data_IF_132404957872
#
_entry.id   IF_132404957872
#
_cell.length_a   1.000
_cell.length_b   1.000
_cell.length_c   1.000
_cell.angle_alpha   90.00
_cell.angle_beta   90.00
_cell.angle_gamma   90.00
#
_symmetry.space_group_name_H-M   'P 1'
#
loop_
_entity.id
_entity.type
_entity.pdbx_description
1 polymer ?
#
# COMPACT_ATOMS: atom_id res chain seq x y z
N UNK A 1 -28.52 -26.76 -35.49
CA UNK A 1 -29.71 -26.53 -33.95
C UNK A 1 -29.03 -26.68 -32.55
N UNK A 2 -28.41 -27.79 -32.64
CA UNK A 2 -27.53 -27.85 -31.27
C UNK A 2 -26.81 -27.67 -31.43
N UNK A 3 -25.75 -26.59 -32.87
CA UNK A 3 -24.83 -26.11 -32.46
C UNK A 3 -24.90 -24.36 -32.15
N UNK A 4 -26.86 -24.42 -32.18
CA UNK A 4 -26.58 -23.00 -31.83
C UNK A 4 -27.25 -22.59 -30.76
N UNK A 5 -28.03 -23.38 -30.25
CA UNK A 5 -27.75 -24.03 -28.46
C UNK A 5 -26.66 -24.23 -27.53
N UNK A 6 -25.77 -24.78 -28.31
CA UNK A 6 -24.79 -24.74 -27.56
C UNK A 6 -23.67 -23.36 -27.31
N UNK A 7 -24.16 -22.37 -28.31
CA UNK A 7 -23.41 -21.05 -27.51
C UNK A 7 -24.43 -20.42 -27.08
N UNK A 8 -25.47 -21.13 -26.76
CA UNK A 8 -26.55 -20.11 -25.47
C UNK A 8 -26.13 -21.27 -24.43
N UNK A 9 -25.20 -22.37 -24.29
CA UNK A 9 -25.10 -22.88 -22.76
C UNK A 9 -23.99 -22.39 -21.87
N UNK A 10 -23.36 -21.35 -22.83
CA UNK A 10 -22.49 -20.50 -21.63
C UNK A 10 -23.25 -19.71 -21.17
N UNK A 11 -24.43 -18.96 -21.25
CA UNK A 11 -25.66 -18.39 -20.52
C UNK A 11 -25.91 -19.08 -19.40
N UNK A 12 -26.17 -20.50 -19.49
CA UNK A 12 -26.59 -21.31 -18.58
C UNK A 12 -25.87 -21.45 -16.93
N UNK A 13 -24.73 -21.88 -17.71
CA UNK A 13 -23.97 -21.98 -16.30
C UNK A 13 -23.07 -20.52 -15.37
N UNK A 14 -23.69 -19.78 -15.68
CA UNK A 14 -23.54 -18.68 -14.90
C UNK A 14 -24.11 -18.47 -13.62
N UNK A 15 -23.17 -18.90 -12.37
CA UNK A 15 -23.32 -18.66 -11.11
C UNK A 15 -23.84 -17.26 -10.36
N UNK A 16 -24.52 -17.34 -9.84
CA UNK A 16 -24.76 -16.05 -8.56
C UNK A 16 -22.96 -15.23 -8.40
N UNK A 17 -22.46 -15.93 -7.75
CA UNK A 17 -21.02 -15.36 -7.66
C UNK A 17 -20.20 -14.70 -8.36
N UNK A 18 -20.27 -15.80 -9.45
CA UNK A 18 -19.40 -14.94 -11.24
C UNK A 18 -20.14 -13.58 -11.03
N UNK A 19 -21.54 -13.55 -11.50
CA UNK A 19 -22.41 -12.03 -11.05
C UNK A 19 -21.83 -11.11 -10.09
N UNK A 20 -21.69 -11.95 -9.14
CA UNK A 20 -21.60 -10.76 -7.98
C UNK A 20 -20.32 -10.57 -7.87
N UNK A 21 -19.19 -11.25 -8.57
CA UNK A 21 -17.92 -10.72 -9.27
C UNK A 21 -17.76 -9.54 -10.38
N UNK A 22 -18.23 -9.85 -11.28
CA UNK A 22 -18.59 -8.97 -12.50
C UNK A 22 -19.24 -7.10 -11.83
N UNK A 23 -20.28 -8.17 -10.71
CA UNK A 23 -20.63 -6.33 -10.49
C UNK A 23 -19.28 -5.73 -9.37
N UNK A 24 -18.78 -6.49 -8.61
CA UNK A 24 -17.39 -5.87 -7.58
C UNK A 24 -16.22 -5.65 -9.28
N UNK A 25 -15.85 -6.15 -10.19
CA UNK A 25 -15.43 -5.12 -11.13
C UNK A 25 -16.00 -4.27 -11.67
N UNK A 26 -16.65 -4.17 -12.16
CA UNK A 26 -17.69 -2.92 -12.42
C UNK A 26 -17.47 -1.67 -11.21
N UNK A 27 -17.81 -1.80 -10.03
CA UNK A 27 -17.45 -0.98 -8.90
C UNK A 27 -16.06 -0.73 -9.28
N UNK A 28 -15.23 -1.12 -9.02
CA UNK A 28 -14.10 -1.06 -9.06
C UNK A 28 -13.23 -0.02 -10.40
N UNK A 29 -14.28 -0.34 -11.28
CA UNK A 29 -13.50 0.69 -12.54
C UNK A 29 -14.53 2.05 -12.40
N UNK A 30 -15.69 2.14 -12.01
CA UNK A 30 -16.26 3.34 -11.61
C UNK A 30 -15.48 3.73 -10.58
N UNK A 31 -15.31 3.21 -9.45
CA UNK A 31 -14.23 4.12 -8.52
C UNK A 31 -12.64 4.24 -9.57
N UNK A 32 -12.28 3.90 -10.28
CA UNK A 32 -11.17 4.07 -11.13
C UNK A 32 -11.76 5.82 -12.03
N UNK A 33 -12.56 5.34 -12.74
CA UNK A 33 -13.20 6.37 -14.04
C UNK A 33 -13.68 7.91 -13.27
N UNK A 34 -14.53 7.31 -12.32
CA UNK A 34 -15.47 8.62 -11.79
C UNK A 34 -15.10 9.21 -10.25
N UNK A 35 -14.47 8.27 -9.47
CA UNK A 35 -14.14 8.73 -8.38
C UNK A 35 -12.32 9.01 -8.70
N UNK A 36 -11.85 8.43 -9.71
CA UNK A 36 -10.34 8.85 -9.96
C UNK A 36 -9.48 8.49 -8.61
N UNK A 37 -10.10 7.16 -8.55
CA UNK A 37 -9.28 6.45 -7.47
C UNK A 37 -8.32 5.74 -7.86
N UNK A 38 -7.16 5.78 -7.75
CA UNK A 38 -5.88 4.47 -8.06
C UNK A 38 -6.21 4.57 -9.50
N UNK A 39 -6.53 5.12 -10.96
CA UNK A 39 -7.14 4.40 -11.50
C UNK A 39 -5.97 3.46 -12.86
N UNK A 40 -5.02 3.99 -12.54
CA UNK A 40 -4.26 3.07 -13.21
C UNK A 40 -3.52 1.35 -12.83
N UNK A 41 -4.61 1.34 -11.38
CA UNK A 41 -4.47 -0.03 -10.97
C UNK A 41 -6.07 -0.47 -10.50
N UNK A 42 -6.75 0.69 -10.30
CA UNK A 42 -8.29 -0.05 -10.14
C UNK A 42 -8.64 -0.32 -11.40
N UNK A 43 -8.69 0.32 -12.92
CA UNK A 43 -9.25 -0.11 -13.51
C UNK A 43 -8.63 -1.39 -14.26
N UNK A 44 -7.70 -1.76 -14.44
CA UNK A 44 -6.93 -3.14 -14.82
C UNK A 44 -7.17 -4.33 -14.13
N UNK A 45 -7.34 -3.97 -12.93
CA UNK A 45 -7.90 -4.90 -11.79
C UNK A 45 -9.36 -5.29 -11.86
N UNK A 46 -10.34 -4.43 -11.93
CA UNK A 46 -11.63 -4.50 -12.21
C UNK A 46 -12.48 -4.81 -13.46
N UNK A 47 -11.76 -4.80 -15.14
CA UNK A 47 -11.88 -5.15 -16.18
C UNK A 47 -11.42 -6.58 -16.12
N UNK A 48 -9.80 -7.13 -15.41
CA UNK A 48 -9.59 -8.37 -15.16
C UNK A 48 -10.79 -9.22 -14.60
N UNK A 49 -11.06 -8.62 -13.38
CA UNK A 49 -12.12 -9.31 -12.62
C UNK A 49 -13.54 -9.54 -13.28
N UNK A 50 -13.60 -8.65 -14.46
CA UNK A 50 -15.03 -9.04 -15.06
C UNK A 50 -14.34 -10.33 -16.07
N UNK A 51 -13.09 -10.25 -16.43
CA UNK A 51 -12.83 -11.02 -17.68
C UNK A 51 -13.17 -12.45 -17.22
N UNK A 52 -12.51 -12.66 -16.18
CA UNK A 52 -12.00 -14.14 -15.47
C UNK A 52 -13.43 -14.64 -15.04
N UNK A 53 -14.19 -13.68 -14.75
CA UNK A 53 -15.52 -14.28 -14.14
C UNK A 53 -16.61 -14.73 -15.53
N UNK A 54 -15.96 -14.56 -16.32
CA UNK A 54 -17.16 -14.73 -17.13
C UNK A 54 -16.85 -16.30 -17.92
N UNK A 55 -18.13 -17.00 -18.10
CA UNK A 55 -17.85 -18.26 -18.44
C UNK A 55 -17.51 -19.05 -19.43
N UNK A 56 -16.96 -19.93 -19.91
CA UNK A 56 -15.60 -20.66 -20.58
C UNK A 56 -14.61 -19.82 -21.37
N UNK A 57 -14.42 -18.53 -20.82
CA UNK A 57 -13.21 -18.01 -20.58
C UNK A 57 -11.80 -18.30 -20.28
N UNK A 58 -10.91 -18.27 -21.71
CA UNK A 58 -9.94 -19.03 -21.15
C UNK A 58 -9.06 -18.34 -20.19
N UNK A 59 -8.61 -18.22 -19.11
CA UNK A 59 -8.02 -17.83 -18.53
C UNK A 59 -5.92 -17.86 -18.28
N UNK A 60 -5.48 -18.79 -19.11
CA UNK A 60 -4.51 -18.82 -19.51
C UNK A 60 -3.09 -17.87 -19.53
N UNK A 61 -3.59 -16.60 -20.15
CA UNK A 61 -2.82 -15.91 -20.25
C UNK A 61 -2.78 -14.92 -19.44
N UNK A 62 -3.62 -14.64 -18.31
CA UNK A 62 -3.82 -14.00 -16.85
C UNK A 62 -3.20 -14.63 -16.15
N UNK A 63 -3.30 -16.13 -16.13
CA UNK A 63 -2.48 -17.16 -15.28
C UNK A 63 -1.06 -16.94 -15.51
N UNK A 64 -0.42 -16.59 -16.64
CA UNK A 64 0.65 -16.94 -17.46
C UNK A 64 1.04 -15.40 -16.81
N UNK A 65 0.75 -14.65 -16.69
CA UNK A 65 0.98 -13.20 -16.36
C UNK A 65 1.47 -13.43 -14.89
N UNK A 66 0.33 -13.77 -14.44
CA UNK A 66 0.54 -13.96 -12.90
C UNK A 66 1.67 -14.89 -12.70
N UNK A 67 1.73 -15.90 -12.57
CA UNK A 67 2.97 -16.52 -12.61
C UNK A 67 4.12 -16.52 -12.91
N UNK A 68 4.01 -15.59 -14.21
CA UNK A 68 5.46 -14.84 -14.63
C UNK A 68 6.10 -13.32 -13.49
N UNK A 69 5.00 -12.71 -12.84
CA UNK A 69 5.13 -12.09 -12.47
C UNK A 69 5.18 -11.99 -10.89
N UNK A 70 3.96 -12.38 -10.04
CA UNK A 70 3.57 -12.34 -9.12
C UNK A 70 3.72 -13.45 -8.22
N UNK A 71 3.73 -14.89 -9.06
CA UNK A 71 4.21 -15.43 -8.08
C UNK A 71 5.95 -15.97 -7.92
N UNK A 72 6.53 -14.82 -9.28
CA UNK A 72 8.00 -14.72 -9.08
C UNK A 72 8.29 -13.62 -8.14
N UNK A 73 7.65 -12.70 -7.45
CA UNK A 73 7.69 -11.50 -6.82
C UNK A 73 8.44 -10.32 -8.11
N UNK A 74 8.80 -10.89 -9.14
CA UNK A 74 9.23 -10.13 -9.97
C UNK A 74 8.61 -8.51 -9.75
N UNK A 75 7.32 -8.52 -10.43
CA UNK A 75 6.54 -7.19 -10.54
C UNK A 75 6.36 -6.35 -8.88
N UNK A 76 5.73 -6.88 -8.12
CA UNK A 76 6.29 -5.95 -6.96
C UNK A 76 7.61 -5.28 -6.92
N UNK A 77 9.02 -5.92 -6.96
CA UNK A 77 10.27 -5.62 -6.72
C UNK A 77 10.54 -4.21 -7.98
N UNK A 78 10.17 -4.87 -9.08
CA UNK A 78 10.15 -3.42 -10.46
C UNK A 78 9.47 -2.75 -9.94
N UNK A 79 8.17 -2.30 -9.37
CA UNK A 79 7.30 -1.55 -9.14
C UNK A 79 8.25 -0.76 -8.01
N UNK A 80 8.68 -1.35 -6.54
CA UNK A 80 9.67 -0.37 -5.82
C UNK A 80 10.55 0.18 -6.85
N UNK A 81 11.19 -0.13 -8.17
CA UNK A 81 12.61 1.14 -8.17
C UNK A 81 11.34 2.27 -9.45
N UNK A 82 10.19 1.85 -9.41
CA UNK A 82 9.79 3.06 -10.15
C UNK A 82 8.89 3.87 -8.69
N UNK A 83 8.77 3.12 -7.89
CA UNK A 83 7.81 3.98 -6.57
C UNK A 83 9.37 4.98 -5.53
N UNK A 84 10.73 4.18 -5.64
CA UNK A 84 11.83 4.61 -5.68
C UNK A 84 12.30 5.96 -6.38
N UNK A 85 12.33 5.87 -7.42
CA UNK A 85 12.82 7.47 -8.51
C UNK A 85 11.54 8.27 -8.30
N UNK A 86 10.05 8.02 -7.81
CA UNK A 86 9.40 8.76 -7.63
C UNK A 86 9.57 9.93 -6.19
N UNK A 87 9.76 8.91 -5.44
CA UNK A 87 9.67 9.33 -3.82
C UNK A 87 10.88 10.43 -3.66
N UNK A 88 10.54 11.87 -3.53
CA UNK A 88 11.68 12.98 -2.77
C UNK A 88 11.84 12.66 -0.91
N UNK A 89 13.10 11.53 -0.64
CA UNK A 89 13.38 12.14 0.56
C UNK A 89 13.71 13.29 1.28
N UNK A 90 14.10 14.12 0.64
CA UNK A 90 14.50 15.59 1.18
C UNK A 90 13.33 15.88 2.02
N UNK A 91 12.40 16.15 2.74
CA UNK A 91 11.71 16.36 3.56
C UNK A 91 11.90 15.30 4.83
N UNK A 92 11.92 14.00 4.60
CA UNK A 92 12.46 12.79 5.77
C UNK A 92 13.77 13.24 6.00
N UNK A 93 14.48 13.63 5.42
CA UNK A 93 16.26 13.88 5.42
C UNK A 93 16.20 15.32 5.82
N UNK A 94 15.29 16.51 6.10
CA UNK A 94 15.47 17.82 6.69
C UNK A 94 14.70 17.94 8.09
N UNK A 95 13.92 16.55 8.64
CA UNK A 95 13.50 16.54 9.73
C UNK A 95 13.30 14.60 10.18
N UNK A 96 14.55 14.15 10.34
CA UNK A 96 14.66 12.92 10.87
C UNK A 96 13.62 12.42 11.62
N UNK A 97 13.00 13.57 12.40
CA UNK A 97 12.16 13.17 13.43
C UNK A 97 11.15 12.21 12.64
N UNK A 98 10.61 12.47 11.66
CA UNK A 98 9.48 12.02 10.96
C UNK A 98 9.72 10.46 10.54
N UNK A 99 10.38 10.09 10.71
CA UNK A 99 10.79 8.43 10.44
C UNK A 99 10.11 7.80 12.06
N UNK A 100 9.98 8.19 13.39
CA UNK A 100 9.26 7.78 14.16
C UNK A 100 7.42 7.62 13.95
N UNK A 101 7.13 8.83 13.28
CA UNK A 101 5.69 8.54 12.86
C UNK A 101 5.57 7.44 11.75
N UNK A 102 6.42 7.27 10.64
CA UNK A 102 6.13 5.44 9.73
C UNK A 102 6.41 4.72 10.89
N UNK A 103 7.61 4.52 11.78
CA UNK A 103 7.64 3.76 12.81
C UNK A 103 6.04 3.23 13.72
N UNK A 104 5.79 4.12 13.78
CA UNK A 104 4.34 4.48 15.06
C UNK A 104 3.08 4.04 13.97
N UNK A 105 3.33 4.48 13.09
CA UNK A 105 1.56 3.80 12.16
C UNK A 105 1.90 2.57 11.46
N UNK A 106 2.77 1.51 11.99
CA UNK A 106 3.28 0.39 11.78
C UNK A 106 1.95 -0.50 13.22
N UNK A 107 1.01 0.50 14.02
CA UNK A 107 0.99 -0.20 15.11
C UNK A 107 -0.27 -1.26 14.83
N UNK A 108 -0.93 -1.12 13.81
CA UNK A 108 -1.99 -1.72 13.39
C UNK A 108 -1.78 -3.00 12.70
N UNK A 109 -0.57 -3.26 11.60
CA UNK A 109 -0.06 -4.22 11.44
C UNK A 109 0.33 -5.24 12.50
N UNK A 110 1.06 -5.35 13.55
CA UNK A 110 0.91 -5.78 14.80
C UNK A 110 -0.49 -6.09 15.65
N UNK A 111 -1.03 -5.20 15.96
CA UNK A 111 -2.56 -5.48 16.29
C UNK A 111 -3.69 -6.23 15.46
N UNK A 112 -3.44 -6.18 14.09
CA UNK A 112 -3.97 -7.08 13.37
C UNK A 112 -3.68 -8.74 13.40
N UNK A 113 -2.30 -8.73 13.32
CA UNK A 113 -1.77 -10.11 13.49
C UNK A 113 -2.32 -10.54 14.71
N UNK A 114 -2.21 -9.99 15.67
CA UNK A 114 -2.73 -10.75 17.27
C UNK A 114 -4.03 -10.94 17.09
N UNK A 115 -5.56 -10.11 16.46
CA UNK A 115 -6.52 -10.06 16.27
C UNK A 115 -6.95 -11.67 15.37
N UNK A 116 -6.23 -11.49 14.42
CA UNK A 116 -6.54 -12.56 13.10
C UNK A 116 -5.86 -14.16 13.59
N UNK A 117 -4.80 -14.08 14.69
CA UNK A 117 -4.13 -15.00 15.54
C UNK A 117 -5.69 -15.59 16.33
N UNK A 118 -6.27 -14.84 16.59
CA UNK A 118 -7.25 -15.25 17.76
C UNK A 118 -8.50 -15.42 17.10
N UNK A 119 -8.70 -14.99 16.04
CA UNK A 119 -9.68 -15.47 15.16
C UNK A 119 -9.87 -16.98 14.42
N UNK A 120 -8.60 -17.31 14.52
CA UNK A 120 -8.14 -18.77 14.60
C UNK A 120 -7.41 -19.11 12.90
N UNK A 121 -7.17 -17.81 12.44
CA UNK A 121 -6.26 -17.95 11.04
C UNK A 121 -4.50 -19.01 11.58
N UNK A 122 -3.80 -19.03 10.40
CA UNK A 122 -2.81 -19.53 10.47
C UNK A 122 -1.85 -18.55 10.76
N UNK A 123 -0.38 -18.82 11.38
CA UNK A 123 0.29 -17.77 11.82
C UNK A 123 0.46 -17.17 10.54
N UNK A 124 1.00 -17.46 9.27
CA UNK A 124 1.42 -17.29 7.85
C UNK A 124 -0.37 -16.40 7.09
N UNK A 125 -1.30 -16.92 7.33
CA UNK A 125 -2.39 -16.06 6.88
C UNK A 125 -2.59 -14.84 7.54
N UNK A 126 -2.24 -15.20 9.20
CA UNK A 126 -2.94 -14.28 10.06
C UNK A 126 -1.68 -13.13 9.62
N UNK A 127 -0.39 -13.23 9.55
CA UNK A 127 0.71 -12.10 9.08
C UNK A 127 0.63 -11.29 7.56
N UNK A 128 -0.02 -12.02 6.68
CA UNK A 128 -0.09 -11.85 5.41
C UNK A 128 -1.35 -11.32 5.21
N UNK A 129 -2.47 -11.53 6.53
CA UNK A 129 -3.18 -10.19 6.71
C UNK A 129 -3.44 -9.09 7.40
N UNK A 130 -2.79 -9.17 8.03
CA UNK A 130 -1.50 -8.23 8.90
C UNK A 130 -1.08 -6.72 8.48
N UNK A 131 -0.44 -7.29 7.36
CA UNK A 131 0.36 -6.21 6.51
C UNK A 131 -0.64 -5.51 5.09
N UNK A 132 -1.92 -5.57 5.18
CA UNK A 132 -2.29 -5.08 4.66
C UNK A 132 -2.76 -3.60 5.40
N UNK A 133 -2.85 -3.21 6.49
CA UNK A 133 -2.78 -2.39 7.17
C UNK A 133 -1.92 -1.45 6.84
N UNK A 134 -0.27 -1.52 6.61
CA UNK A 134 0.36 -0.65 5.92
C UNK A 134 -0.06 -0.03 4.49
N UNK A 135 -1.48 -0.32 3.68
CA UNK A 135 -1.68 0.27 2.87
C UNK A 135 -0.35 0.11 1.39
N UNK A 136 0.03 -0.78 1.39
CA UNK A 136 1.62 -1.07 0.42
C UNK A 136 1.46 -2.30 -0.10
N UNK A 137 0.51 -2.16 -1.33
CA UNK A 137 0.32 -3.15 -2.11
C UNK A 137 1.11 -4.34 -2.35
N UNK A 138 2.36 -3.42 -2.97
CA UNK A 138 3.71 -4.13 -3.49
C UNK A 138 4.37 -4.79 -2.46
N UNK A 139 4.44 -4.84 -1.22
CA UNK A 139 4.78 -5.39 0.23
C UNK A 139 3.80 -6.44 0.67
N UNK A 140 2.72 -6.18 0.22
CA UNK A 140 1.40 -7.02 1.01
C UNK A 140 1.36 -8.37 -0.17
N UNK A 141 1.50 -7.82 -1.76
CA UNK A 141 1.59 -9.31 -2.32
C UNK A 141 3.51 -10.05 -1.75
N UNK A 142 4.07 -9.51 -1.93
CA UNK A 142 5.48 -10.06 -1.15
C UNK A 142 5.45 -10.98 0.14
N UNK A 143 5.03 -10.13 0.97
CA UNK A 143 4.65 -10.76 2.08
C UNK A 143 3.94 -12.29 2.13
N UNK A 144 2.38 -12.12 1.50
CA UNK A 144 1.70 -13.35 1.33
C UNK A 144 1.92 -14.57 0.34
N UNK A 145 2.65 -13.70 -0.37
CA UNK A 145 3.45 -14.74 -1.43
C UNK A 145 4.59 -15.52 -0.74
N UNK A 146 5.53 -15.03 0.10
CA UNK A 146 6.77 -15.68 0.68
C UNK A 146 5.96 -16.66 1.50
N UNK A 147 4.91 -16.42 2.15
CA UNK A 147 4.90 -17.23 3.33
C UNK A 147 3.60 -18.35 3.05
N UNK A 148 3.16 -18.00 1.59
CA UNK A 148 2.62 -18.78 0.87
C UNK A 148 1.09 -19.01 1.47
N UNK A 149 0.75 -18.07 1.45
CA UNK A 149 -0.77 -17.57 2.40
C UNK A 149 -1.91 -18.30 1.60
N UNK A 150 -2.61 -18.91 1.91
CA UNK A 150 -4.07 -19.45 1.31
C UNK A 150 -5.40 -18.35 0.79
N UNK A 151 -4.70 -17.37 1.26
CA UNK A 151 -5.74 -15.76 0.92
C UNK A 151 -5.40 -14.80 -0.06
N UNK A 152 -4.04 -15.34 -0.27
CA UNK A 152 -3.02 -14.27 -1.50
C UNK A 152 -4.39 -13.15 -2.13
N UNK A 153 -5.19 -13.92 -2.89
CA UNK A 153 -6.41 -12.85 -3.30
C UNK A 153 -7.34 -11.73 -2.96
N UNK A 154 -7.37 -12.51 -1.70
CA UNK A 154 -8.12 -11.34 -1.36
C UNK A 154 -7.29 -10.22 -0.31
N UNK A 155 -5.75 -10.65 0.23
CA UNK A 155 -4.63 -9.85 0.50
C UNK A 155 -4.63 -9.04 -0.60
N UNK A 156 -4.23 -9.24 -1.51
CA UNK A 156 -3.43 -8.28 -2.91
C UNK A 156 -5.00 -7.43 -3.50
N UNK A 157 -6.16 -7.70 -2.87
CA UNK A 157 -7.43 -7.44 -3.56
C UNK A 157 -7.55 -5.62 -2.38
N UNK A 158 -7.61 -6.27 -1.10
CA UNK A 158 -7.89 -5.86 0.39
C UNK A 158 -6.66 -4.44 0.43
N UNK A 159 -5.06 -4.87 0.06
CA UNK A 159 -3.99 -3.95 0.43
C UNK A 159 -4.38 -3.11 -0.76
N UNK A 160 -4.73 -3.01 -2.42
CA UNK A 160 -4.42 -2.11 -3.23
C UNK A 160 -6.19 -1.68 -2.87
N UNK A 161 -7.32 -1.94 -2.89
CA UNK A 161 -8.52 -1.45 -2.73
C UNK A 161 -8.36 -0.49 -1.01
N UNK A 162 -7.32 -0.42 0.09
CA UNK A 162 -7.19 0.06 0.90
C UNK A 162 -6.73 1.40 0.48
N UNK A 163 -5.51 1.17 -0.39
CA UNK A 163 -4.86 2.14 -0.39
C UNK A 163 -5.53 3.58 -0.90
N UNK A 164 -6.45 3.14 -2.21
CA UNK A 164 -7.43 3.63 -2.91
C UNK A 164 -8.40 4.23 -1.77
N UNK A 165 -9.44 4.00 -1.07
CA UNK A 165 -9.69 4.13 -0.12
C UNK A 165 -9.15 5.39 1.35
N UNK A 166 -8.02 5.31 0.81
CA UNK A 166 -7.22 6.69 2.18
C UNK A 166 -8.14 7.32 2.17
N UNK A 167 -8.24 8.61 0.95
CA UNK A 167 -9.05 9.84 1.15
C UNK A 167 -10.28 10.20 2.09
N UNK A 168 -11.10 8.84 1.83
CA UNK A 168 -12.25 8.60 2.44
C UNK A 168 -12.63 8.11 3.86
N UNK A 169 -11.30 6.91 3.74
CA UNK A 169 -11.40 6.46 5.66
C UNK A 169 -10.85 7.40 6.60
N UNK A 170 -9.39 7.84 6.27
CA UNK A 170 -8.68 8.44 6.78
C UNK A 170 -9.03 9.97 7.76
N UNK A 171 -10.26 10.41 6.76
CA UNK A 171 -10.65 11.81 7.52
C UNK A 171 -11.61 11.73 8.58
N UNK A 172 -12.80 11.20 8.56
CA UNK A 172 -13.63 10.99 9.57
C UNK A 172 -12.62 10.26 11.01
N UNK A 173 -11.87 9.09 10.62
CA UNK A 173 -10.83 8.32 12.39
C UNK A 173 -10.28 9.51 12.37
N UNK A 174 -9.40 10.12 11.57
CA UNK A 174 -8.73 11.45 12.28
C UNK A 174 -9.10 12.32 13.22
N UNK A 175 -10.67 13.20 12.41
CA UNK A 175 -11.77 13.82 12.84
C UNK A 175 -12.23 13.56 14.51
N UNK A 176 -12.30 12.06 14.44
CA UNK A 176 -13.26 11.36 15.69
C UNK A 176 -11.91 11.23 16.82
N UNK A 177 -10.22 11.15 16.54
CA UNK A 177 -9.51 11.18 17.80
C UNK A 177 -8.84 11.71 17.70
N UNK A 178 -9.35 13.47 16.87
CA UNK A 178 -8.32 15.16 17.35
C UNK A 178 -9.05 15.73 17.68
N UNK A 179 -8.81 17.07 18.17
CA UNK A 179 -10.05 17.83 18.34
C UNK A 179 -9.19 18.87 17.35
N UNK A 180 -10.15 19.97 17.05
CA UNK A 180 -10.32 21.34 16.02
C UNK A 180 -8.50 22.43 16.74
N UNK A 181 -8.36 22.34 18.62
CA UNK A 181 -7.47 22.77 18.48
C UNK A 181 -5.70 22.04 17.78
N UNK A 182 -6.05 21.05 18.23
CA UNK A 182 -5.13 20.27 17.22
C UNK A 182 -4.85 19.92 15.92
N UNK A 183 -5.87 19.89 15.23
CA UNK A 183 -6.11 20.03 14.15
C UNK A 183 -5.72 21.18 13.18
N UNK A 184 -5.65 22.37 14.27
CA UNK A 184 -5.54 24.18 13.66
C UNK A 184 -3.89 24.19 14.31
N UNK A 185 -3.00 23.53 14.33
CA UNK A 185 -1.53 23.41 14.96
C UNK A 185 -0.60 23.59 13.60
N UNK A 186 -0.32 24.82 13.93
CA UNK A 186 0.42 25.21 12.20
C UNK A 186 1.97 24.97 12.94
N UNK A 187 2.48 24.12 11.55
CA UNK A 187 3.86 24.27 11.52
C UNK A 187 4.67 24.47 10.58
N UNK A 188 6.17 24.96 11.22
CA UNK A 188 6.75 25.96 10.52
C UNK A 188 7.89 25.11 9.67
N UNK A 189 7.81 25.16 8.62
CA UNK A 189 8.80 24.40 7.56
C UNK A 189 9.95 25.01 7.20
N UNK A 190 10.89 24.75 7.55
CA UNK A 190 12.07 25.52 7.53
C UNK A 190 13.56 24.58 6.48
N UNK A 191 13.14 24.11 5.61
CA UNK A 191 14.23 22.95 4.58
C UNK A 191 15.28 23.09 4.86
N UNK A 192 16.49 22.03 5.47
CA UNK A 192 17.75 22.29 5.65
C UNK A 192 18.27 22.14 4.61
N UNK A 193 19.23 22.86 3.75
CA UNK A 193 20.00 22.27 2.20
C UNK A 193 20.70 20.94 2.66
N UNK A 194 20.49 20.39 2.15
CA UNK A 194 20.91 18.70 2.28
C UNK A 194 21.92 18.61 0.95
N UNK A 195 22.99 18.05 1.49
CA UNK A 195 23.92 17.96 0.58
C UNK A 195 24.02 17.04 -0.67
N UNK A 196 24.62 17.29 -1.89
CA UNK A 196 24.39 15.98 -2.71
C UNK A 196 24.82 14.84 -2.52
N UNK A 197 25.64 14.83 -1.69
CA UNK A 197 26.32 13.72 -1.22
C UNK A 197 25.44 12.48 0.19
N UNK A 198 24.71 13.62 0.73
CA UNK A 198 23.79 12.92 1.40
C UNK A 198 22.52 12.43 1.40
N UNK A 199 22.07 12.62 -0.13
CA UNK A 199 20.90 12.41 -0.79
C UNK A 199 21.58 11.42 -1.54
N UNK A 200 22.67 11.05 -1.97
CA UNK A 200 23.05 9.88 -2.93
C UNK A 200 23.51 8.54 -1.38
N UNK A 201 23.89 9.11 -0.03
CA UNK A 201 24.58 8.23 0.41
C UNK A 201 23.13 7.57 1.00
N UNK A 202 22.29 8.38 1.24
CA UNK A 202 20.99 7.66 1.97
C UNK A 202 20.75 6.23 1.45
N UNK A 203 20.20 6.32 0.34
CA UNK A 203 19.45 5.25 -0.11
C UNK A 203 20.71 3.94 0.11
N UNK A 204 21.68 3.92 -0.14
CA UNK A 204 22.64 3.14 0.60
C UNK A 204 23.09 2.67 1.96
N UNK A 205 22.98 3.54 2.34
CA UNK A 205 22.52 3.33 4.15
C UNK A 205 21.89 2.89 4.48
N UNK A 206 20.03 3.31 3.98
CA UNK A 206 18.99 2.33 4.18
C UNK A 206 18.77 0.84 3.98
N UNK A 207 19.82 0.72 3.09
CA UNK A 207 19.60 -0.71 2.07
C UNK A 207 20.56 -1.43 3.26
N UNK A 208 22.08 -0.88 3.66
CA UNK A 208 22.62 -1.95 4.19
C UNK A 208 22.19 -1.82 5.80
N UNK A 209 21.44 -0.76 6.63
CA UNK A 209 20.80 -1.03 7.53
C UNK A 209 19.48 -1.79 7.51
N UNK A 210 18.54 -1.53 6.83
CA UNK A 210 17.38 -2.19 6.84
C UNK A 210 18.00 -3.63 6.27
N UNK A 211 18.61 -4.16 5.62
CA UNK A 211 19.38 -5.45 5.20
C UNK A 211 19.62 -6.01 5.96
N UNK A 212 20.13 -5.27 7.40
CA UNK A 212 21.00 -6.10 8.09
C UNK A 212 19.77 -6.62 9.42
N UNK A 213 18.96 -5.39 9.69
CA UNK A 213 17.68 -5.43 10.59
C UNK A 213 16.70 -6.00 10.31
N UNK A 214 16.43 -6.45 8.89
CA UNK A 214 15.35 -7.06 8.74
C UNK A 214 15.85 -7.88 7.14
N UNK A 215 16.24 -8.73 7.44
CA UNK A 215 17.17 -9.38 6.01
C UNK A 215 16.20 -9.86 4.85
N UNK A 216 14.93 -10.06 5.15
CA UNK A 216 13.72 -11.04 4.62
C UNK A 216 13.35 -9.79 3.65
N UNK A 217 13.54 -8.35 4.12
CA UNK A 217 12.89 -7.48 3.49
C UNK A 217 14.13 -6.75 2.22
N UNK A 218 15.51 -7.20 2.55
CA UNK A 218 16.09 -6.85 1.93
C UNK A 218 16.24 -6.24 0.36
N UNK A 219 15.99 -7.63 -0.19
CA UNK A 219 15.42 -7.21 -1.67
C UNK A 219 14.25 -6.15 -1.86
N UNK A 220 12.98 -6.03 -1.34
CA UNK A 220 12.74 -4.82 -1.21
C UNK A 220 12.90 -3.06 -1.34
N UNK A 221 13.75 -3.17 -0.07
CA UNK A 221 14.18 -2.10 0.64
C UNK A 221 15.14 -1.54 -0.60
N UNK A 222 15.88 -2.91 -0.98
CA UNK A 222 16.95 -2.53 -1.34
C UNK A 222 16.68 -1.79 -3.68
N UNK A 223 15.38 -2.57 -3.76
CA UNK A 223 14.43 -1.94 -4.97
C UNK A 223 14.12 -0.50 -5.06
N UNK A 224 13.82 -0.72 -4.14
CA UNK A 224 12.55 0.96 -3.54
C UNK A 224 14.49 1.87 -3.97
N UNK A 225 15.37 1.56 -2.57
CA UNK A 225 16.31 2.45 -2.25
C UNK A 225 16.94 2.75 -3.82
N UNK A 226 17.28 1.60 -4.59
CA UNK A 226 18.38 1.63 -6.04
C UNK A 226 17.21 2.75 -6.91
N UNK A 227 15.68 2.18 -6.77
CA UNK A 227 15.08 3.72 -7.54
C UNK A 227 15.26 5.53 -7.20
N UNK A 228 15.49 5.14 -6.20
CA UNK A 228 15.97 6.80 -5.44
C UNK A 228 16.98 6.86 -5.67
N UNK A 229 18.31 6.33 -5.66
CA UNK A 229 19.64 6.21 -5.80
C UNK A 229 19.76 6.72 -7.65
N UNK A 230 18.95 6.43 -8.18
CA UNK A 230 18.70 6.35 -9.84
C UNK A 230 18.42 8.16 -9.97
N UNK A 231 17.37 8.53 -8.80
CA UNK A 231 16.92 9.67 -8.78
C UNK A 231 18.11 10.74 -8.47
N UNK A 232 18.71 10.32 -7.17
CA UNK A 232 19.28 11.49 -6.72
C UNK A 232 21.04 11.11 -7.08
N UNK A 233 21.50 10.33 -8.04
CA UNK A 233 22.95 10.69 -8.74
C UNK A 233 23.30 12.10 -9.48
N UNK A 234 21.82 11.85 -10.46
CA UNK A 234 21.79 13.19 -11.19
C UNK A 234 22.38 13.02 -12.44
N UNK A 235 23.29 11.79 -12.80
CA UNK A 235 23.34 11.36 -14.05
C UNK A 235 22.70 10.76 -15.05
N UNK A 236 21.70 9.98 -14.33
CA UNK A 236 20.58 9.16 -15.25
C UNK A 236 19.24 9.62 -15.37
N UNK A 237 19.21 11.01 -15.84
CA UNK A 237 18.30 11.63 -15.31
C UNK A 237 16.71 11.19 -16.54
N UNK A 238 17.25 10.48 -17.99
CA UNK A 238 16.66 9.74 -18.57
C UNK A 238 16.09 8.47 -18.00
N UNK A 239 16.73 7.70 -17.00
CA UNK A 239 16.54 6.12 -16.27
C UNK A 239 15.69 6.89 -15.20
N UNK A 240 15.96 7.82 -14.70
CA UNK A 240 14.73 8.69 -13.30
C UNK A 240 13.67 8.55 -14.46
N UNK A 241 13.61 9.19 -15.20
CA UNK A 241 12.07 9.23 -15.43
C UNK A 241 11.38 8.14 -16.15
N UNK A 242 12.23 7.82 -16.78
CA UNK A 242 11.06 5.89 -17.55
C UNK A 242 11.07 4.96 -16.45
N UNK A 243 11.89 4.77 -14.93
CA UNK A 243 11.47 4.33 -14.16
C UNK A 243 10.24 4.70 -13.44
N UNK A 244 10.06 6.14 -13.18
CA UNK A 244 8.94 6.81 -12.38
C UNK A 244 7.80 6.81 -13.24
N UNK A 245 7.72 6.69 -14.87
CA UNK A 245 6.43 6.58 -15.74
C UNK A 245 6.48 5.27 -16.27
N UNK A 246 7.46 5.52 -17.32
CA UNK A 246 7.18 4.19 -18.11
C UNK A 246 7.07 2.77 -17.64
N UNK A 247 8.23 2.60 -16.80
CA UNK A 247 8.31 1.33 -16.14
C UNK A 247 7.15 1.10 -14.87
N UNK A 248 7.28 2.35 -13.98
CA UNK A 248 5.86 2.29 -13.23
C UNK A 248 4.29 1.87 -13.65
N UNK A 249 4.35 2.48 -14.46
CA UNK A 249 2.60 2.56 -15.73
C UNK A 249 2.48 1.17 -16.44
N UNK A 250 3.48 0.43 -16.01
CA UNK A 250 3.55 -0.86 -17.25
C UNK A 250 3.62 -2.03 -15.82
N UNK A 251 4.58 -1.69 -14.79
CA UNK A 251 4.29 -2.66 -14.18
C UNK A 251 2.84 -2.68 -13.41
N UNK A 252 2.43 -1.52 -13.14
CA UNK A 252 1.07 -1.76 -12.19
C UNK A 252 -0.22 -1.67 -13.25
N UNK A 253 -0.10 -1.67 -14.56
CA UNK A 253 -1.05 -1.82 -15.58
C UNK A 253 -0.73 -3.97 -15.48
N UNK A 254 0.06 -4.57 -15.55
CA UNK A 254 0.20 -5.67 -15.74
C UNK A 254 0.23 -6.18 -14.38
N UNK A 255 0.26 -5.74 -13.38
CA UNK A 255 -0.01 -5.71 -11.69
C UNK A 255 -1.28 -5.79 -11.93
N UNK A 256 -2.53 -4.90 -12.01
CA UNK A 256 -3.39 -5.06 -11.57
C UNK A 256 -4.46 -5.58 -12.78
N UNK A 257 -3.63 -6.33 -14.08
CA UNK A 257 -5.17 -7.16 -14.61
C UNK A 257 -4.30 -8.64 -13.70
N UNK A 258 -2.96 -8.94 -13.57
CA UNK A 258 -2.58 -10.83 -13.20
C UNK A 258 -3.05 -10.76 -11.85
N UNK A 259 -3.29 -10.19 -10.88
CA UNK A 259 -4.31 -9.93 -9.35
C UNK A 259 -5.51 -10.40 -9.99
N UNK A 260 -6.39 -10.12 -10.61
CA UNK A 260 -7.59 -10.44 -11.46
C UNK A 260 -7.65 -11.75 -11.62
N UNK A 261 -6.44 -12.63 -11.48
CA UNK A 261 -6.61 -14.00 -11.49
C UNK A 261 -7.13 -14.88 -10.45
N UNK A 262 -6.83 -13.99 -9.15
CA UNK A 262 -7.28 -14.79 -8.03
C UNK A 262 -8.18 -13.76 -7.53
N UNK A 263 -9.22 -13.41 -8.45
CA UNK A 263 -10.56 -12.44 -8.16
C UNK A 263 -11.52 -13.74 -8.61
N UNK A 264 -10.98 -14.97 -9.11
CA UNK A 264 -12.26 -15.86 -9.69
C UNK A 264 -13.46 -16.28 -8.59
N UNK A 265 -14.54 -16.44 -9.04
CA UNK A 265 -15.60 -16.64 -8.16
C UNK A 265 -15.71 -17.64 -6.91
N UNK A 266 -15.22 -18.44 -7.45
CA UNK A 266 -14.73 -19.89 -6.44
C UNK A 266 -14.08 -19.55 -5.31
N UNK A 267 -12.97 -18.88 -5.49
CA UNK A 267 -11.66 -18.81 -4.91
C UNK A 267 -12.06 -17.45 -3.79
N UNK A 268 -12.87 -16.37 -4.84
CA UNK A 268 -13.20 -14.73 -3.69
C UNK A 268 -14.18 -14.93 -2.92
N UNK A 269 -15.40 -15.52 -3.09
CA UNK A 269 -16.93 -15.41 -2.55
C UNK A 269 -16.88 -16.31 -1.48
N UNK A 270 -16.18 -15.63 -0.27
CA UNK A 270 -16.09 -17.06 0.79
C UNK A 270 -16.31 -15.98 2.14
N UNK A 271 -16.97 -16.80 3.33
CA UNK A 271 -16.92 -15.93 4.45
C UNK A 271 -15.50 -15.60 4.82
N UNK A 272 -14.45 -16.18 4.73
CA UNK A 272 -13.26 -16.11 5.22
C UNK A 272 -12.32 -14.90 3.89
N UNK A 273 -12.67 -14.98 2.92
CA UNK A 273 -12.46 -13.76 2.18
C UNK A 273 -13.19 -12.00 2.75
N UNK A 274 -14.13 -12.39 3.22
CA UNK A 274 -15.03 -11.38 3.92
C UNK A 274 -14.41 -10.59 4.78
N UNK A 275 -14.06 -11.69 6.20
CA UNK A 275 -13.23 -11.64 7.12
C UNK A 275 -11.95 -10.78 7.09
N UNK A 276 -11.20 -11.13 6.34
CA UNK A 276 -10.23 -10.59 5.54
C UNK A 276 -9.82 -9.29 5.40
N UNK A 277 -11.03 -9.46 4.40
CA UNK A 277 -11.30 -7.50 4.04
C UNK A 277 -11.50 -6.62 5.21
N UNK A 278 -12.80 -7.36 6.04
CA UNK A 278 -12.93 -6.58 7.34
C UNK A 278 -11.37 -6.28 8.33
N UNK A 279 -10.65 -7.72 8.46
CA UNK A 279 -9.30 -7.44 9.60
C UNK A 279 -8.43 -6.08 8.86
N UNK A 280 -8.15 -6.13 7.15
CA UNK A 280 -7.28 -5.38 6.95
C UNK A 280 -8.46 -4.08 7.13
N UNK A 281 -9.43 -3.46 6.64
CA UNK A 281 -10.16 -2.46 7.12
C UNK A 281 -9.58 -1.96 8.86
N UNK A 282 -9.61 -2.74 9.39
CA UNK A 282 -9.45 -2.65 11.00
C UNK A 282 -8.05 -2.52 11.11
N UNK A 283 -6.97 -2.87 10.37
CA UNK A 283 -5.52 -2.69 10.23
C UNK A 283 -5.12 -1.72 9.70
N UNK A 284 -5.56 -0.81 8.94
CA UNK A 284 -5.73 0.37 8.02
C UNK A 284 -6.15 1.40 9.18
N UNK A 285 -7.84 1.07 10.04
CA UNK A 285 -7.74 2.22 10.72
C UNK A 285 -6.77 2.04 11.95
N UNK A 286 -6.02 0.86 12.63
CA UNK A 286 -5.45 1.18 13.60
C UNK A 286 -4.19 1.91 13.77
N UNK A 287 -3.65 1.18 12.19
CA UNK A 287 -2.32 2.15 11.59
C UNK A 287 -2.65 4.00 11.35
N UNK A 288 -3.58 4.09 11.29
CA UNK A 288 -4.34 5.48 11.12
C UNK A 288 -3.98 6.26 12.84
N UNK A 289 -4.76 5.24 13.53
CA UNK A 289 -5.21 5.41 14.98
C UNK A 289 -3.31 5.42 15.75
N UNK A 290 -2.66 4.53 15.61
CA UNK A 290 -1.39 5.05 16.15
C UNK A 290 -0.59 5.49 16.13
N UNK A 291 -0.74 6.08 14.48
CA UNK A 291 0.32 7.33 14.16
C UNK A 291 0.09 8.52 14.65
N UNK A 292 -1.27 8.71 14.74
CA UNK A 292 -2.06 10.36 15.81
C UNK A 292 -1.92 10.26 17.14
N UNK A 293 -2.04 8.79 17.57
CA UNK A 293 -2.11 8.48 19.31
C UNK A 293 -0.16 9.28 19.50
N UNK A 294 0.32 8.50 18.52
CA UNK A 294 1.94 9.10 18.87
C UNK A 294 2.80 9.83 18.99
N UNK A 295 1.71 10.97 17.60
CA UNK A 295 2.24 12.32 17.78
C UNK A 295 1.32 12.95 18.70
N UNK A 296 0.44 12.33 19.37
CA UNK A 296 -0.15 13.14 20.52
C UNK A 296 0.86 13.26 21.66
N UNK A 297 1.32 11.71 21.45
CA UNK A 297 2.23 11.10 23.10
C UNK A 297 3.49 11.81 22.75
N UNK A 298 4.10 12.59 22.06
CA UNK A 298 5.21 12.78 21.47
C UNK A 298 4.91 14.67 21.73
N UNK A 299 3.59 15.13 21.66
CA UNK A 299 3.49 16.25 21.97
C UNK A 299 3.06 16.90 23.59
N UNK A 300 3.85 15.83 24.74
CA UNK A 300 3.44 15.65 25.52
C UNK A 300 4.32 16.05 26.58
N UNK A 301 5.96 15.69 25.77
CA UNK A 301 7.31 16.12 25.99
C UNK A 301 7.69 16.87 24.87
N UNK A 302 7.37 17.46 23.94
CA UNK A 302 7.86 18.51 22.92
C UNK A 302 7.58 19.85 23.05
N UNK A 303 8.44 20.63 23.38
CA UNK A 303 8.24 22.48 23.51
C UNK A 303 7.54 22.83 22.15
N UNK A 304 7.61 22.59 21.13
CA UNK A 304 7.27 22.85 19.87
C UNK A 304 6.34 22.02 19.59
N UNK A 305 4.75 22.28 19.54
CA UNK A 305 3.85 20.54 19.32
C UNK A 305 3.80 20.54 17.55
N UNK A 306 3.39 19.26 17.38
CA UNK A 306 3.33 19.13 16.19
C UNK A 306 1.83 18.67 16.02
N UNK A 307 1.45 18.74 14.60
CA UNK A 307 0.34 18.34 14.73
C UNK A 307 -0.72 17.30 14.29
N UNK A 308 -1.31 16.54 15.29
CA UNK A 308 -1.15 14.92 15.31
C UNK A 308 -1.77 14.58 14.01
N UNK A 309 -2.46 15.02 13.32
CA UNK A 309 -3.00 14.58 11.41
C UNK A 309 -1.36 13.90 10.80
N UNK A 310 -0.32 14.59 11.50
CA UNK A 310 0.93 14.15 10.25
C UNK A 310 1.11 12.73 10.53
N UNK A 311 0.89 12.10 11.70
CA UNK A 311 0.79 10.77 12.16
C UNK A 311 0.17 9.72 11.79
N UNK A 312 -1.22 10.18 10.71
CA UNK A 312 -1.71 9.46 10.17
C UNK A 312 -1.08 9.11 8.86
N UNK A 313 -0.26 9.98 7.95
CA UNK A 313 0.54 10.07 7.07
C UNK A 313 1.69 8.96 6.89
N UNK A 314 2.39 8.45 8.12
CA UNK A 314 3.50 7.68 8.80
C UNK A 314 2.89 6.22 8.15
N UNK A 315 1.27 6.38 7.23
CA UNK A 315 1.18 4.63 6.45
C UNK A 315 2.44 5.06 4.95
N UNK A 316 2.62 3.85 4.24
CA UNK A 316 2.77 3.36 2.81
C UNK A 316 2.33 4.27 1.76
N UNK A 317 0.99 4.45 2.21
CA UNK A 317 0.22 5.06 1.10
C UNK A 317 0.67 6.52 0.34
N UNK A 318 1.38 6.53 -0.74
CA UNK A 318 2.25 8.03 -0.94
C UNK A 318 1.47 8.34 -2.33
N UNK A 319 1.59 9.11 -2.44
CA UNK A 319 1.38 10.27 -1.87
C UNK A 319 0.31 10.90 -1.22
N UNK A 320 -0.98 10.00 -1.32
CA UNK A 320 -2.41 10.18 -0.88
C UNK A 320 -2.52 10.52 0.36
N UNK A 321 -1.70 10.16 1.58
CA UNK A 321 -1.56 10.23 2.75
C UNK A 321 -1.43 11.25 3.58
N UNK A 322 -0.51 12.04 2.79
CA UNK A 322 0.09 13.59 2.52
C UNK A 322 -1.15 14.44 2.21
N UNK A 323 -0.91 13.79 1.46
CA UNK A 323 -2.39 15.10 0.80
C UNK A 323 -3.57 15.34 1.58
N UNK A 324 -4.12 14.31 2.03
CA UNK A 324 -5.41 13.81 2.39
C UNK A 324 -5.07 15.14 4.34
N UNK A 325 -3.90 15.12 4.60
CA UNK A 325 -3.47 15.60 6.21
C UNK A 325 -3.57 17.12 5.58
N UNK A 326 -2.80 17.73 4.65
CA UNK A 326 -2.77 18.67 4.10
C UNK A 326 -4.21 19.25 3.61
N UNK A 327 -5.24 18.72 3.02
CA UNK A 327 -6.37 18.97 2.66
C UNK A 327 -7.22 19.54 4.07
N UNK A 328 -7.20 18.45 5.10
CA UNK A 328 -7.59 18.70 6.29
C UNK A 328 -7.31 19.66 7.22
N UNK A 329 -6.03 20.12 7.23
CA UNK A 329 -5.27 20.81 7.79
C UNK A 329 -5.81 22.33 6.74
N UNK A 330 -5.52 22.57 5.79
CA UNK A 330 -6.30 23.56 5.26
C UNK A 330 -7.87 23.77 5.31
N UNK A 331 -8.62 23.21 5.70
CA UNK A 331 -9.93 22.77 5.95
C UNK A 331 -10.30 23.69 7.03
N UNK A 332 -9.39 23.70 8.13
CA UNK A 332 -9.44 23.76 9.52
C UNK A 332 -8.89 25.23 9.88
N UNK A 333 -7.96 25.87 8.97
CA UNK A 333 -7.06 26.99 8.93
C UNK A 333 -6.66 26.77 7.75
N UNK A 334 -6.89 27.74 6.78
CA UNK A 334 -6.50 28.18 5.17
C UNK A 334 -4.96 28.78 5.16
N UNK A 335 -4.42 28.82 5.99
CA UNK A 335 -2.76 29.21 6.67
C UNK A 335 -1.38 27.76 7.04
N UNK A 336 -2.50 26.83 6.74
CA UNK A 336 -2.11 25.69 7.97
C UNK A 336 -1.30 24.61 6.82
N UNK A 337 -0.39 25.04 6.26
CA UNK A 337 0.47 24.15 5.37
C UNK A 337 1.29 22.93 6.15
N UNK A 338 0.95 21.74 5.83
CA UNK A 338 1.16 20.35 6.78
C UNK A 338 1.50 19.70 5.17
N UNK A 339 1.61 20.27 4.15
CA UNK A 339 2.00 19.03 2.90
C UNK A 339 4.22 18.71 3.49
N UNK A 340 4.76 19.01 3.23
CA UNK A 340 5.94 18.74 3.53
C UNK A 340 6.17 17.68 4.86
N UNK A 341 5.69 18.20 6.23
CA UNK A 341 6.00 18.02 7.16
C UNK A 341 5.01 16.28 6.62
N UNK A 342 4.00 15.96 6.67
CA UNK A 342 3.11 15.31 6.08
C UNK A 342 3.71 14.25 5.29
N UNK A 343 4.56 14.89 4.21
CA UNK A 343 5.38 13.82 2.94
C UNK A 343 6.41 12.89 3.71
N UNK A 344 7.03 13.74 4.62
CA UNK A 344 8.21 13.48 5.40
C UNK A 344 7.75 12.17 6.28
N UNK A 345 6.72 12.24 7.19
CA UNK A 345 6.17 11.11 8.01
C UNK A 345 5.30 10.01 6.26
N UNK A 346 5.29 9.94 5.48
CA UNK A 346 4.87 9.40 4.90
C UNK A 346 5.71 8.93 3.67
N UNK A 347 6.59 9.37 3.43
CA UNK A 347 7.95 8.72 3.05
C UNK A 347 8.35 7.40 3.92
N UNK A 348 8.25 7.98 5.37
CA UNK A 348 9.13 7.28 6.63
C UNK A 348 8.20 6.23 6.55
N UNK A 349 7.19 6.22 6.15
CA UNK A 349 5.78 4.87 6.05
C UNK A 349 6.27 4.23 5.51
N UNK A 350 6.71 4.33 3.99
CA UNK A 350 7.40 3.45 3.19
C UNK A 350 8.63 2.30 3.47
N UNK A 351 9.75 3.14 3.91
CA UNK A 351 10.56 2.60 4.41
C UNK A 351 10.17 1.36 5.52
N UNK A 352 9.45 2.07 6.62
CA UNK A 352 8.99 1.15 7.88
C UNK A 352 8.05 -0.21 7.10
N UNK A 353 7.01 0.16 6.07
CA UNK A 353 6.17 -0.86 5.92
C UNK A 353 6.98 -2.07 5.54
N UNK A 354 8.53 -1.99 4.80
CA UNK A 354 9.01 -2.84 4.20
C UNK A 354 9.76 -3.41 5.71
N UNK A 355 10.03 -2.85 6.52
CA UNK A 355 11.10 -2.84 7.21
C UNK A 355 10.02 -4.06 8.40
N UNK A 356 9.09 -3.25 8.31
CA UNK A 356 7.80 -4.27 9.49
C UNK A 356 7.45 -5.71 8.79
N UNK A 357 7.06 -5.26 7.02
CA UNK A 357 6.94 -6.98 6.44
C UNK A 357 8.09 -7.95 6.36
N UNK A 358 9.54 -7.81 6.33
CA UNK A 358 10.55 -8.30 7.08
C UNK A 358 10.99 -9.06 7.96
N UNK A 359 10.14 -7.87 9.13
CA UNK A 359 10.44 -8.25 10.55
C UNK A 359 9.39 -9.59 10.72
N UNK A 360 8.23 -9.10 10.27
CA UNK A 360 6.96 -10.26 10.12
C UNK A 360 7.14 -11.69 9.03
N UNK A 361 8.26 -11.21 8.33
CA UNK A 361 8.55 -12.96 7.74
C UNK A 361 9.81 -13.49 9.15
N UNK A 362 10.84 -13.40 9.39
CA UNK A 362 11.70 -13.52 10.33
C UNK A 362 10.72 -13.83 11.33
N UNK A 363 9.44 -12.97 12.06
CA UNK A 363 9.00 -13.28 12.81
C UNK A 363 8.12 -15.00 12.56
N UNK A 364 7.93 -15.11 11.60
CA UNK A 364 6.79 -16.40 10.80
C UNK A 364 7.85 -17.01 10.68
N UNK A 365 8.77 -17.16 10.04
CA UNK A 365 10.00 -18.32 9.13
C UNK A 365 11.06 -18.64 10.15
N UNK A 366 11.31 -17.57 11.09
CA UNK A 366 12.38 -17.91 11.82
C UNK A 366 13.88 -17.31 10.79
N UNK A 367 14.64 -17.67 11.56
CA UNK A 367 16.13 -17.12 11.20
C UNK A 367 16.53 -18.11 9.93
#
# INVERSE_FOLDING_TARGET
MQDFLDLFSNVTNFTWQAGLMIAIGCVLIYLAIVKEMEPSLLLPMGFGAVLVNLPFVNTEAIETLFNAGIATELFPLLLFIGIGAMIDFGPLLSNPKMMLFGAAAQFGIFFTLIVARLMGFSLEDAASIAIIGAADGPTSIYVSQVLKSNYQGAIMVAAYSYMALVPIVQPPIIRLITSKKERRIRMNYAPAAISKTTRILFPIIVTIVAGTVAPKSAELIGFLMFGNLIRECGVLGSLSETAQNALANLITLLLGISVAFRMQAEYFVTFQTLAILLLGLVAFIFDTVGGVLFAKVLNIFCREKVNPMIGSAGISAFPMASRVVHKMGREEDPFNFLLMHAAGANVSGQIASVIAGGLILTLVLGH
#
